data_IF_770127626539
#
_entry.id   IF_770127626539
#
_cell.length_a   1.000
_cell.length_b   1.000
_cell.length_c   1.000
_cell.angle_alpha   90.00
_cell.angle_beta   90.00
_cell.angle_gamma   90.00
#
_symmetry.space_group_name_H-M   'P 1'
#
loop_
_entity.id
_entity.type
_entity.pdbx_description
1 polymer ?
#
# COMPACT_ATOMS: atom_id res chain seq x y z
N UNK A 1 14.93 -13.00 16.24
CA UNK A 1 14.08 -11.92 16.18
C UNK A 1 14.15 -11.71 14.44
N UNK A 2 13.30 -11.39 13.95
CA UNK A 2 13.50 -11.16 12.18
C UNK A 2 13.83 -10.17 12.12
N UNK A 3 14.75 -9.91 11.53
CA UNK A 3 15.72 -8.65 10.95
C UNK A 3 14.80 -7.94 9.71
N UNK A 4 14.81 -6.81 10.15
CA UNK A 4 13.51 -5.97 9.02
C UNK A 4 14.66 -5.79 7.84
N UNK A 5 15.60 -5.91 7.60
CA UNK A 5 16.42 -5.85 6.35
C UNK A 5 16.20 -7.20 6.09
N UNK A 6 16.53 -8.77 6.41
CA UNK A 6 16.16 -9.57 5.55
C UNK A 6 14.58 -10.17 5.41
N UNK A 7 13.64 -9.54 6.07
CA UNK A 7 12.47 -9.93 5.76
C UNK A 7 11.85 -8.38 4.79
N UNK A 8 12.22 -7.47 4.66
CA UNK A 8 12.27 -6.49 3.56
C UNK A 8 12.65 -7.05 2.02
N UNK A 9 14.13 -7.63 2.16
CA UNK A 9 14.96 -7.94 1.42
C UNK A 9 14.09 -9.27 0.27
N UNK A 10 13.83 -10.15 1.45
CA UNK A 10 13.14 -11.12 0.92
C UNK A 10 11.54 -10.97 0.26
N UNK A 11 11.17 -10.28 0.77
CA UNK A 11 9.68 -9.30 0.18
C UNK A 11 9.78 -9.08 -1.36
N UNK A 12 11.02 -8.60 -1.44
CA UNK A 12 11.03 -7.78 -2.83
C UNK A 12 11.77 -8.66 -3.77
N UNK A 13 12.18 -10.14 -3.33
CA UNK A 13 12.13 -10.95 -4.27
C UNK A 13 11.37 -12.27 -4.25
N UNK A 14 9.88 -11.83 -3.40
CA UNK A 14 8.21 -12.97 -3.31
C UNK A 14 7.43 -11.55 -5.06
N UNK A 15 7.50 -12.54 -5.67
CA UNK A 15 6.61 -12.07 -6.90
C UNK A 15 5.67 -12.09 -6.20
N UNK A 16 4.72 -12.20 -5.57
CA UNK A 16 3.61 -12.75 -4.62
C UNK A 16 3.06 -11.37 -4.26
N UNK A 17 4.16 -10.75 -3.14
CA UNK A 17 4.36 -9.29 -2.48
C UNK A 17 4.06 -8.02 -3.70
N UNK A 18 3.16 -7.22 -3.01
CA UNK A 18 2.77 -6.14 -3.37
C UNK A 18 3.89 -5.15 -2.82
N UNK A 19 4.03 -3.86 -2.77
CA UNK A 19 5.11 -2.68 -2.42
C UNK A 19 4.02 -1.46 -2.98
N UNK A 20 4.23 -0.38 -1.69
CA UNK A 20 3.81 0.84 -2.41
C UNK A 20 4.87 1.56 -1.69
N UNK A 21 4.80 3.10 -1.95
CA UNK A 21 5.36 4.29 -1.52
C UNK A 21 4.20 5.10 -1.73
N UNK A 22 3.71 6.05 -1.07
CA UNK A 22 3.04 7.30 -1.20
C UNK A 22 2.25 8.03 0.72
N UNK A 23 1.62 8.39 0.13
CA UNK A 23 0.61 8.72 0.90
C UNK A 23 -1.27 8.70 1.04
N UNK A 24 -2.52 8.96 1.80
CA UNK A 24 -3.40 8.50 1.51
C UNK A 24 -3.95 9.68 0.34
N UNK A 25 -3.56 8.46 -0.66
CA UNK A 25 -4.54 9.54 -2.07
C UNK A 25 -3.49 9.74 -2.99
N UNK A 26 -1.83 10.06 -2.41
CA UNK A 26 -1.07 9.67 -3.88
C UNK A 26 -0.18 8.71 -3.24
N UNK A 27 -0.22 7.64 -4.56
CA UNK A 27 0.38 6.06 -4.20
C UNK A 27 1.71 5.88 -5.24
N UNK A 28 2.04 5.10 -5.48
CA UNK A 28 2.86 4.18 -6.51
C UNK A 28 2.76 3.01 -5.46
N UNK A 29 2.54 2.42 -6.70
CA UNK A 29 2.31 0.83 -6.37
C UNK A 29 3.77 0.19 -7.37
N UNK A 30 4.32 -0.87 -6.89
CA UNK A 30 5.31 -1.90 -7.51
C UNK A 30 4.95 -3.36 -7.00
N UNK A 31 4.98 -4.07 -8.40
CA UNK A 31 4.33 -5.36 -7.97
C UNK A 31 4.95 -6.03 -9.38
N UNK A 32 5.51 -7.52 -9.37
CA UNK A 32 5.75 -8.35 -10.14
C UNK A 32 4.61 -8.74 -11.42
N UNK A 33 4.66 -8.58 -12.44
CA UNK A 33 3.45 -9.78 -13.29
C UNK A 33 4.06 -10.96 -13.59
N UNK A 34 2.73 -11.46 -13.55
CA UNK A 34 3.25 -12.94 -13.81
C UNK A 34 4.04 -12.95 -15.34
N UNK A 35 4.23 -13.90 -15.76
CA UNK A 35 5.18 -13.65 -17.09
C UNK A 35 5.76 -12.90 -17.91
N UNK A 36 6.28 -11.68 -17.06
CA UNK A 36 7.44 -10.66 -17.44
C UNK A 36 8.71 -11.53 -16.94
N UNK A 37 9.97 -11.31 -17.52
CA UNK A 37 10.90 -11.28 -17.01
C UNK A 37 11.32 -11.23 -15.14
N UNK A 38 12.35 -12.12 -14.60
CA UNK A 38 12.47 -11.49 -13.20
C UNK A 38 13.05 -10.20 -13.18
N UNK A 39 12.45 -9.28 -12.02
CA UNK A 39 13.68 -8.21 -11.65
C UNK A 39 14.99 -7.96 -11.97
N UNK A 40 15.52 -6.80 -12.46
CA UNK A 40 16.66 -6.68 -12.75
C UNK A 40 17.12 -6.68 -10.91
N UNK A 41 18.05 -7.23 -10.59
CA UNK A 41 18.54 -6.34 -9.19
C UNK A 41 20.07 -5.57 -8.87
N UNK A 42 19.68 -4.15 -8.29
CA UNK A 42 20.59 -3.43 -9.06
C UNK A 42 21.04 -3.27 -7.21
N UNK A 43 20.93 -3.90 -6.28
CA UNK A 43 21.44 -3.40 -4.90
C UNK A 43 20.30 -4.40 -3.81
N UNK A 44 20.85 -4.97 -2.88
CA UNK A 44 19.98 -5.58 -1.23
C UNK A 44 18.59 -5.34 -1.60
N UNK A 45 18.27 -4.27 -1.45
CA UNK A 45 17.28 -3.76 -1.29
C UNK A 45 16.54 -2.84 -2.81
N UNK A 46 16.82 -3.30 -3.82
CA UNK A 46 16.43 -2.81 -5.20
C UNK A 46 16.04 -3.58 -6.53
N UNK A 47 14.92 -3.38 -7.10
CA UNK A 47 14.41 -4.09 -8.33
C UNK A 47 13.44 -3.34 -9.14
N UNK A 48 14.09 -3.94 -10.52
CA UNK A 48 14.01 -3.37 -11.29
C UNK A 48 13.21 -3.88 -12.43
N UNK A 49 12.29 -3.87 -13.14
CA UNK A 49 11.15 -4.60 -14.20
C UNK A 49 11.25 -3.50 -15.45
N UNK A 50 10.87 -4.22 -16.45
CA UNK A 50 10.25 -3.04 -17.65
C UNK A 50 9.44 -2.18 -17.11
N UNK A 51 8.56 -2.59 -16.31
CA UNK A 51 7.11 -1.73 -15.82
C UNK A 51 7.10 -0.50 -14.69
N UNK A 52 8.26 -1.13 -13.90
CA UNK A 52 8.63 0.02 -12.79
C UNK A 52 9.80 -0.62 -12.18
N UNK A 53 10.33 -0.04 -10.63
CA UNK A 53 11.58 -0.05 -9.85
C UNK A 53 11.05 0.28 -8.59
N UNK A 54 11.31 -0.15 -7.43
CA UNK A 54 11.71 -0.02 -6.25
C UNK A 54 12.95 0.20 -5.73
N UNK A 55 13.25 1.16 -4.81
CA UNK A 55 14.65 0.74 -3.92
C UNK A 55 14.32 1.67 -2.53
N UNK A 56 14.62 0.65 -2.04
CA UNK A 56 14.76 0.95 0.07
C UNK A 56 15.77 1.63 -0.19
N UNK A 57 16.49 2.82 0.33
CA UNK A 57 17.34 3.77 0.59
C UNK A 57 17.75 3.31 2.29
N UNK A 58 16.86 3.39 3.14
CA UNK A 58 17.35 3.18 4.50
C UNK A 58 16.30 2.20 5.15
N UNK A 59 16.00 1.75 5.93
CA UNK A 59 15.71 0.52 7.12
C UNK A 59 16.11 1.10 8.07
N UNK A 60 16.91 2.41 8.63
CA UNK A 60 17.58 3.00 10.13
C UNK A 60 16.29 3.59 10.40
N UNK A 61 15.52 3.38 11.81
CA UNK A 61 14.98 3.87 12.67
C UNK A 61 13.47 3.56 12.21
N UNK A 62 13.64 2.53 11.11
CA UNK A 62 11.94 2.38 10.84
C UNK A 62 11.35 1.27 11.76
N UNK A 63 10.24 1.57 11.82
CA UNK A 63 8.92 1.16 12.76
C UNK A 63 8.27 0.05 12.00
N UNK A 64 8.40 -1.09 11.63
CA UNK A 64 7.24 -1.98 11.20
C UNK A 64 6.23 -2.38 11.42
N UNK A 65 4.66 -2.22 11.28
CA UNK A 65 3.53 -2.13 12.21
C UNK A 65 3.10 -3.49 10.81
N UNK A 66 2.65 -4.69 11.23
CA UNK A 66 2.04 -5.42 10.65
C UNK A 66 0.58 -5.37 11.02
N UNK A 67 -0.41 -5.55 9.88
CA UNK A 67 -1.60 -4.86 10.46
C UNK A 67 -2.77 -6.19 8.98
N UNK A 68 -3.49 -6.45 9.71
CA UNK A 68 -5.05 -7.11 9.06
C UNK A 68 -6.53 -6.28 8.89
N UNK A 69 -6.71 -6.01 7.83
CA UNK A 69 -7.96 -5.08 7.96
C UNK A 69 -9.01 -5.92 6.88
N UNK A 70 -10.44 -5.29 7.56
CA UNK A 70 -11.51 -6.03 7.40
C UNK A 70 -12.07 -6.08 6.06
N UNK A 71 -12.22 -6.90 5.25
CA UNK A 71 -13.22 -6.69 3.65
C UNK A 71 -14.53 -6.85 3.71
N UNK A 72 -15.22 -6.19 2.65
CA UNK A 72 -16.26 -5.54 3.14
C UNK A 72 -16.77 -7.46 2.33
N UNK A 73 -16.27 -8.06 1.93
CA UNK A 73 -16.48 -9.78 1.56
C UNK A 73 -16.32 -10.51 2.84
N UNK A 74 -17.19 -11.42 3.24
CA UNK A 74 -17.07 -11.80 4.53
C UNK A 74 -16.14 -13.12 4.30
N UNK A 75 -15.87 -13.71 3.57
CA UNK A 75 -14.72 -14.85 3.42
C UNK A 75 -13.48 -14.11 3.13
N UNK A 76 -13.05 -13.31 3.09
CA UNK A 76 -12.05 -11.72 2.77
C UNK A 76 -11.61 -11.53 3.97
N UNK A 77 -10.19 -11.01 4.10
CA UNK A 77 -9.54 -9.81 4.65
C UNK A 77 -8.38 -9.48 4.03
N UNK A 78 -7.79 -7.90 4.06
CA UNK A 78 -6.56 -7.70 3.63
C UNK A 78 -5.67 -7.72 4.70
N UNK A 79 -4.19 -7.32 4.03
CA UNK A 79 -2.69 -7.78 4.95
C UNK A 79 -1.80 -6.94 4.69
N UNK A 80 -0.73 -6.33 5.60
CA UNK A 80 -0.21 -5.52 4.95
C UNK A 80 1.25 -5.02 6.12
N UNK A 81 2.14 -4.71 5.62
CA UNK A 81 3.02 -4.33 7.07
C UNK A 81 3.42 -2.91 6.52
N UNK A 82 3.33 -1.92 7.36
CA UNK A 82 3.96 -0.35 7.00
C UNK A 82 5.15 -0.21 7.48
N UNK A 83 5.67 0.20 7.01
CA UNK A 83 7.10 1.26 7.43
C UNK A 83 6.99 2.20 7.50
N UNK A 84 6.92 2.51 9.09
CA UNK A 84 6.78 3.96 9.88
C UNK A 84 7.87 4.42 9.92
N UNK A 85 8.12 5.51 10.05
CA UNK A 85 8.38 6.49 10.86
C UNK A 85 8.41 7.82 11.92
N UNK A 86 9.02 8.50 12.82
CA UNK A 86 8.57 9.43 13.60
C UNK A 86 7.80 10.27 12.37
N UNK A 87 6.97 11.07 12.84
CA UNK A 87 6.53 12.48 11.95
C UNK A 87 6.77 13.44 11.59
N UNK A 88 7.80 13.82 12.30
CA UNK A 88 9.45 14.77 11.95
C UNK A 88 10.56 14.17 11.10
N UNK A 89 10.79 12.72 11.53
CA UNK A 89 11.84 12.00 10.42
C UNK A 89 10.81 11.79 9.41
N UNK A 90 9.73 11.50 8.84
CA UNK A 90 9.13 10.88 7.67
C UNK A 90 8.48 12.66 6.67
N UNK A 91 8.81 13.77 7.29
CA UNK A 91 8.55 14.68 6.21
C UNK A 91 9.13 14.96 5.43
N UNK A 92 8.95 15.35 4.08
CA UNK A 92 8.86 15.37 3.02
C UNK A 92 8.71 16.76 2.55
N UNK A 93 9.06 17.66 1.53
CA UNK A 93 9.41 19.00 1.04
C UNK A 93 7.90 19.53 1.09
N UNK A 94 6.57 19.06 1.14
CA UNK A 94 5.58 19.47 1.13
C UNK A 94 5.05 20.41 0.28
N UNK A 95 5.32 20.23 -0.72
CA UNK A 95 4.87 21.44 -1.81
C UNK A 95 3.63 21.43 -2.35
N UNK A 96 3.26 22.73 -2.34
CA UNK A 96 2.04 23.21 -2.80
C UNK A 96 1.59 23.24 -4.61
N UNK A 97 2.59 22.85 -5.16
CA UNK A 97 2.76 24.16 -6.23
C UNK A 97 3.55 23.21 -7.22
N UNK A 98 3.43 22.93 -8.71
CA UNK A 98 4.61 22.00 -9.59
C UNK A 98 5.72 22.67 -9.45
N UNK A 99 6.91 22.27 -9.60
CA UNK A 99 8.21 22.30 -9.13
C UNK A 99 9.19 21.58 -9.93
N UNK A 100 10.19 22.50 -10.37
CA UNK A 100 11.75 21.52 -11.15
C UNK A 100 12.29 21.10 -9.90
N UNK A 101 12.60 19.74 -10.02
CA UNK A 101 13.55 19.84 -9.41
C UNK A 101 14.96 19.70 -10.20
N UNK A 102 14.85 19.36 -11.23
CA UNK A 102 16.40 19.58 -12.17
C UNK A 102 16.02 17.96 -12.26
N UNK A 103 17.75 17.39 -13.20
CA UNK A 103 17.89 15.64 -13.60
C UNK A 103 17.79 15.03 -12.43
N UNK A 104 17.07 14.04 -12.94
CA UNK A 104 16.72 12.47 -11.65
C UNK A 104 18.22 11.76 -11.81
N UNK A 105 19.39 12.39 -11.26
CA UNK A 105 20.08 11.46 -11.32
C UNK A 105 20.24 10.37 -10.12
N UNK A 106 19.21 10.13 -9.31
CA UNK A 106 19.13 9.20 -8.60
C UNK A 106 18.17 8.03 -9.42
N UNK A 107 18.01 7.89 -10.73
CA UNK A 107 16.63 7.30 -10.98
C UNK A 107 17.50 6.40 -11.30
N UNK A 108 16.58 4.96 -11.10
CA UNK A 108 16.82 3.45 -11.05
C UNK A 108 17.46 2.81 -12.04
N UNK A 109 17.11 3.05 -13.42
CA UNK A 109 17.39 3.25 -14.78
C UNK A 109 18.59 4.07 -15.16
N UNK A 110 19.61 3.55 -15.85
CA UNK A 110 20.53 4.61 -16.11
C UNK A 110 19.87 5.70 -17.16
N UNK A 111 19.25 5.62 -18.01
CA UNK A 111 18.63 5.93 -19.02
C UNK A 111 17.87 6.79 -18.65
N UNK A 112 17.35 6.77 -17.53
CA UNK A 112 16.54 8.02 -17.09
C UNK A 112 17.07 9.22 -16.51
N UNK A 113 18.30 9.13 -15.66
CA UNK A 113 19.14 10.08 -14.66
C UNK A 113 19.18 10.98 -15.59
N UNK A 114 19.27 11.54 -16.76
CA UNK A 114 19.33 12.58 -17.39
C UNK A 114 17.73 13.41 -17.75
N UNK A 115 16.88 12.56 -17.12
CA UNK A 115 15.43 13.24 -17.65
C UNK A 115 15.30 14.18 -16.13
N UNK A 116 14.34 15.04 -16.54
CA UNK A 116 14.04 15.93 -15.51
C UNK A 116 13.08 15.83 -14.50
N UNK A 117 13.04 15.87 -13.31
CA UNK A 117 11.82 15.52 -12.00
C UNK A 117 11.06 16.73 -12.21
N UNK A 118 9.94 16.72 -11.96
CA UNK A 118 9.29 17.54 -11.59
C UNK A 118 8.25 17.01 -10.31
N UNK A 119 8.11 17.59 -9.09
CA UNK A 119 7.17 17.61 -7.98
C UNK A 119 5.90 18.14 -8.40
N UNK A 120 4.80 17.44 -8.42
CA UNK A 120 3.32 17.43 -8.72
C UNK A 120 3.04 18.71 -7.42
N UNK A 121 3.62 18.82 -6.46
CA UNK A 121 2.98 19.96 -5.69
C UNK A 121 1.82 19.46 -5.13
N UNK A 122 1.63 18.24 -4.57
CA UNK A 122 0.26 17.53 -3.79
C UNK A 122 0.15 17.97 -2.49
N UNK A 123 0.96 18.81 -2.01
CA UNK A 123 1.29 18.94 -0.12
C UNK A 123 1.25 18.47 0.30
N UNK A 124 1.79 16.45 0.64
CA UNK A 124 1.62 15.92 0.94
C UNK A 124 2.99 15.52 2.15
N UNK A 125 2.92 15.38 3.38
CA UNK A 125 3.81 15.27 4.33
C UNK A 125 5.01 14.25 4.19
N UNK A 126 4.48 13.35 3.71
CA UNK A 126 5.61 12.32 3.70
C UNK A 126 5.87 11.55 2.36
N UNK A 127 5.64 12.14 1.23
CA UNK A 127 5.91 12.33 -0.15
C UNK A 127 5.92 12.87 -0.62
N UNK A 128 7.30 13.06 -1.67
CA UNK A 128 7.54 13.81 -2.80
C UNK A 128 7.10 13.39 -4.12
N UNK A 129 5.23 13.48 -4.42
CA UNK A 129 4.60 13.07 -5.69
C UNK A 129 5.41 13.13 -7.02
N UNK A 130 6.37 12.51 -7.64
CA UNK A 130 6.77 13.37 -8.99
C UNK A 130 6.75 12.47 -10.06
N UNK A 131 7.05 13.36 -11.32
CA UNK A 131 6.89 12.92 -12.68
C UNK A 131 8.65 12.88 -12.95
N UNK A 132 8.57 12.26 -14.14
CA UNK A 132 10.19 12.47 -14.85
C UNK A 132 10.09 12.73 -16.57
N UNK A 133 10.58 13.71 -17.23
CA UNK A 133 10.36 13.09 -18.63
C UNK A 133 11.76 13.74 -18.99
N UNK A 134 11.73 13.44 -20.43
CA UNK A 134 12.49 14.13 -21.27
C UNK A 134 11.87 14.42 -22.50
N UNK A 135 10.88 14.13 -22.44
CA UNK A 135 9.93 14.83 -23.79
C UNK A 135 9.56 16.36 -24.11
N UNK A 136 9.84 17.37 -25.36
CA UNK A 136 10.25 18.60 -25.03
C UNK A 136 9.00 19.51 -24.73
N UNK A 137 8.28 18.85 -25.72
CA UNK A 137 7.23 19.29 -25.31
C UNK A 137 6.38 19.17 -24.08
N UNK A 138 6.13 18.18 -23.06
CA UNK A 138 5.81 18.19 -22.14
C UNK A 138 7.07 19.01 -21.43
N UNK A 139 7.93 19.23 -21.32
CA UNK A 139 9.36 20.01 -20.27
C UNK A 139 8.50 21.58 -20.61
N UNK A 140 8.32 22.13 -21.94
CA UNK A 140 7.54 23.42 -21.97
C UNK A 140 6.99 23.63 -21.46
N UNK A 141 5.48 22.78 -21.42
CA UNK A 141 4.15 22.84 -20.91
C UNK A 141 4.14 23.11 -19.07
N UNK A 142 5.03 21.95 -18.53
CA UNK A 142 5.29 22.05 -16.82
C UNK A 142 6.29 23.44 -16.80
N UNK A 143 7.14 24.23 -17.39
CA UNK A 143 8.24 25.00 -16.99
C UNK A 143 7.47 26.18 -17.43
N UNK A 144 6.26 26.87 -18.12
CA UNK A 144 5.25 27.73 -17.97
C UNK A 144 4.64 27.34 -16.92
N UNK A 145 4.05 26.24 -16.46
CA UNK A 145 3.15 25.90 -15.42
C UNK A 145 3.79 25.80 -14.01
N UNK A 146 4.91 26.11 -13.94
CA UNK A 146 5.95 26.37 -12.43
C UNK A 146 5.51 27.48 -11.59
N UNK A 147 5.02 26.35 -10.33
CA UNK A 147 4.92 27.51 -9.02
C UNK A 147 3.05 27.23 -9.35
N UNK A 148 2.36 27.12 -10.34
CA UNK A 148 1.15 27.09 -9.99
C UNK A 148 0.91 25.52 -9.61
N UNK A 149 -0.72 25.69 -8.93
CA UNK A 149 -1.34 24.16 -8.71
C UNK A 149 -1.57 23.44 -9.67
N UNK A 150 -1.38 22.10 -10.08
CA UNK A 150 -2.05 21.29 -10.60
C UNK A 150 -3.33 21.29 -11.01
N UNK A 151 -4.18 21.53 -10.01
CA UNK A 151 -5.90 21.67 -10.01
C UNK A 151 -6.23 23.08 -9.86
N UNK A 152 -5.06 23.73 -10.35
CA UNK A 152 -5.68 25.55 -10.85
C UNK A 152 -6.23 25.44 -11.77
N UNK A 153 -7.54 25.85 -12.11
CA UNK A 153 -8.43 25.83 -13.51
C UNK A 153 -7.91 26.58 -14.58
N UNK A 154 -7.96 25.71 -15.28
CA UNK A 154 -7.38 25.94 -16.43
C UNK A 154 -5.92 25.61 -16.99
N UNK A 155 -5.33 25.49 -16.05
CA UNK A 155 -4.15 24.90 -15.96
C UNK A 155 -3.39 23.49 -16.76
N UNK A 156 -2.93 23.42 -17.91
CA UNK A 156 -2.90 22.70 -19.13
C UNK A 156 -1.93 21.40 -18.72
N UNK A 157 -1.25 21.77 -17.45
CA UNK A 157 -0.21 20.81 -17.22
C UNK A 157 -0.75 19.31 -16.84
N UNK A 158 -1.40 19.22 -16.07
CA UNK A 158 -2.54 17.74 -16.08
C UNK A 158 -2.97 16.87 -17.14
N UNK A 159 -3.67 17.79 -18.04
CA UNK A 159 -4.06 17.65 -19.73
C UNK A 159 -2.84 16.87 -20.43
N UNK A 160 -1.58 17.73 -20.17
CA UNK A 160 -0.42 17.40 -20.69
C UNK A 160 0.52 15.92 -20.54
N UNK A 161 0.42 16.01 -18.70
CA UNK A 161 0.86 14.69 -18.06
C UNK A 161 -0.05 13.49 -18.56
N UNK A 162 -1.38 13.83 -18.66
CA UNK A 162 -2.03 12.38 -19.22
C UNK A 162 -1.90 12.20 -20.53
N UNK A 163 -1.47 12.89 -21.55
CA UNK A 163 -1.43 12.77 -23.19
C UNK A 163 0.09 11.85 -23.36
N UNK A 164 0.65 12.53 -21.98
CA UNK A 164 2.70 11.88 -22.25
C UNK A 164 2.82 10.51 -21.80
N UNK A 165 1.78 10.47 -20.54
CA UNK A 165 2.21 9.29 -19.47
C UNK A 165 3.71 9.68 -19.27
N UNK A 166 4.49 10.18 -18.45
CA UNK A 166 5.72 10.40 -18.22
C UNK A 166 5.38 9.34 -17.13
N UNK A 167 6.86 8.78 -16.80
CA UNK A 167 7.39 8.65 -15.70
C UNK A 167 6.69 8.96 -14.38
N UNK A 168 5.97 8.02 -13.73
CA UNK A 168 5.75 9.17 -12.31
C UNK A 168 6.64 7.98 -11.00
N UNK A 169 7.27 9.11 -9.88
CA UNK A 169 8.02 8.86 -9.06
C UNK A 169 7.25 9.10 -7.87
N UNK A 170 7.07 8.32 -6.70
CA UNK A 170 6.67 8.58 -5.46
C UNK A 170 8.77 8.68 -4.90
N UNK A 171 8.49 9.40 -4.07
CA UNK A 171 10.00 9.90 -3.47
C UNK A 171 9.67 9.96 -1.87
N UNK A 172 10.06 8.91 -0.70
CA UNK A 172 10.17 9.24 0.56
C UNK A 172 11.08 9.15 1.34
N UNK A 173 11.31 9.10 2.92
CA UNK A 173 12.75 8.78 3.36
C UNK A 173 13.09 7.83 3.60
N UNK A 174 12.36 6.65 3.26
CA UNK A 174 12.78 4.84 3.34
C UNK A 174 13.27 5.07 1.90
N UNK A 175 12.78 5.39 0.70
CA UNK A 175 13.24 5.38 -0.65
C UNK A 175 12.45 5.67 -1.82
N UNK A 176 12.01 4.97 -3.15
CA UNK A 176 11.72 5.37 -3.85
C UNK A 176 10.71 4.46 -4.49
N UNK A 177 9.67 4.34 -5.31
CA UNK A 177 8.87 4.02 -6.30
C UNK A 177 9.43 4.62 -7.71
N UNK A 178 9.22 3.78 -8.83
CA UNK A 178 9.19 4.41 -10.13
C UNK A 178 8.16 3.21 -10.87
N UNK A 179 7.67 4.09 -11.57
CA UNK A 179 6.38 3.47 -12.21
C UNK A 179 6.82 3.72 -14.18
N UNK A 180 6.84 2.90 -15.05
CA UNK A 180 7.44 3.19 -16.35
C UNK A 180 6.29 3.10 -17.21
N UNK A 181 5.01 2.12 -17.04
CA UNK A 181 3.70 2.11 -17.77
C UNK A 181 3.00 3.73 -17.99
N UNK A 182 1.56 3.09 -18.81
CA UNK A 182 1.14 4.66 -19.14
C UNK A 182 0.44 4.70 -17.80
N UNK A 183 -0.23 5.66 -17.68
CA UNK A 183 -1.56 6.23 -17.04
C UNK A 183 -2.65 5.86 -17.12
N UNK A 184 -3.72 5.32 -15.93
CA UNK A 184 -5.12 4.51 -15.96
C UNK A 184 -5.67 6.01 -17.14
N UNK A 185 -6.41 5.41 -18.06
CA UNK A 185 -7.32 6.49 -18.75
C UNK A 185 -7.57 6.19 -20.42
N UNK A 186 -7.96 6.71 -21.24
CA UNK A 186 -9.11 6.80 -22.02
C UNK A 186 -7.99 5.72 -23.34
N UNK A 187 -6.69 6.17 -23.56
CA UNK A 187 -5.89 5.14 -23.95
C UNK A 187 -5.76 3.94 -23.14
N UNK A 188 -5.84 3.39 -21.72
CA UNK A 188 -6.03 2.11 -21.19
C UNK A 188 -7.28 1.75 -21.33
N UNK A 189 -8.18 2.19 -21.68
CA UNK A 189 -9.53 1.43 -21.87
C UNK A 189 -10.19 1.79 -20.34
N UNK A 190 -9.60 2.71 -19.81
CA UNK A 190 -10.56 3.64 -18.57
C UNK A 190 -9.87 2.94 -17.53
N UNK A 191 -9.05 1.87 -17.40
CA UNK A 191 -8.28 1.13 -16.30
C UNK A 191 -6.66 1.51 -16.48
N UNK A 192 -5.92 1.32 -15.31
CA UNK A 192 -4.76 1.35 -14.92
C UNK A 192 -4.22 -0.39 -15.60
N UNK A 193 -3.31 -0.42 -16.17
CA UNK A 193 -2.38 -1.56 -16.97
C UNK A 193 -1.86 -2.46 -15.47
N UNK A 194 -2.06 -3.72 -15.84
CA UNK A 194 -1.63 -4.63 -14.87
C UNK A 194 0.18 -4.00 -14.52
N UNK A 195 0.18 -4.09 -13.49
CA UNK A 195 1.76 -3.93 -12.71
C UNK A 195 1.94 -2.72 -11.93
N UNK A 196 3.18 -2.66 -11.96
CA UNK A 196 3.63 -0.79 -11.32
C UNK A 196 2.58 -0.09 -12.05
N UNK A 197 1.54 0.92 -11.10
CA UNK A 197 0.74 2.18 -11.36
C UNK A 197 0.82 2.79 -10.29
N UNK A 198 -0.20 4.12 -10.74
CA UNK A 198 -0.13 5.28 -9.94
C UNK A 198 -1.48 5.33 -9.40
N UNK A 199 -1.98 6.00 -8.07
CA UNK A 199 -3.07 6.64 -8.31
C UNK A 199 -3.10 7.63 -7.26
N UNK A 200 -3.85 8.73 -8.09
CA UNK A 200 -3.81 10.15 -7.16
C UNK A 200 -5.28 10.63 -7.26
N UNK A 201 -5.57 10.47 -6.46
CA UNK A 201 -7.09 10.45 -5.53
C UNK A 201 -7.56 12.14 -5.08
N UNK A 202 -7.97 13.21 -5.96
CA UNK A 202 -8.06 14.29 -5.45
C UNK A 202 -9.11 14.18 -4.00
N UNK A 203 -10.08 13.22 -4.03
CA UNK A 203 -10.97 13.15 -2.63
C UNK A 203 -10.09 12.92 -1.71
N UNK A 204 -9.18 11.76 -2.04
CA UNK A 204 -8.55 11.50 -0.37
C UNK A 204 -8.02 12.48 0.13
N UNK A 205 -6.72 13.02 -1.02
CA UNK A 205 -5.46 14.15 -0.75
C UNK A 205 -6.41 15.33 -0.10
N UNK A 206 -7.96 15.65 -0.13
CA UNK A 206 -8.56 16.39 0.71
C UNK A 206 -9.11 16.16 1.91
N UNK A 207 -8.46 15.47 2.31
CA UNK A 207 -8.55 14.38 3.79
C UNK A 207 -7.82 14.67 4.81
N UNK A 208 -6.38 15.32 4.24
CA UNK A 208 -4.92 15.41 4.99
C UNK A 208 -4.51 14.35 5.93
N UNK A 209 -5.02 13.23 5.53
CA UNK A 209 -5.02 12.34 6.17
C UNK A 209 -3.25 11.62 5.78
N UNK A 210 -2.23 10.89 6.54
CA UNK A 210 -1.20 10.32 5.59
C UNK A 210 -1.64 8.78 5.46
N UNK A 211 -2.45 8.62 6.44
CA UNK A 211 -2.79 6.81 5.96
C UNK A 211 -4.43 7.05 6.38
N UNK A 212 -5.12 5.39 5.89
CA UNK A 212 -6.66 5.27 6.10
C UNK A 212 -6.13 5.30 7.71
N UNK A 213 -7.51 5.61 7.72
CA UNK A 213 -7.73 5.19 9.64
C UNK A 213 -8.10 3.63 10.06
N UNK A 214 -8.62 2.84 8.74
CA UNK A 214 -8.44 1.75 9.07
C UNK A 214 -7.09 0.81 9.24
N UNK A 215 -5.80 1.83 8.74
CA UNK A 215 -4.47 1.06 9.66
C UNK A 215 -4.46 1.65 10.83
N UNK A 216 -4.51 0.74 11.60
CA UNK A 216 -3.82 1.25 12.88
C UNK A 216 -2.52 1.43 13.06
N UNK A 217 -1.91 2.52 12.22
CA UNK A 217 -0.40 3.31 12.73
C UNK A 217 -0.37 3.92 14.49
N UNK A 218 0.52 3.46 14.63
CA UNK A 218 0.35 4.18 16.38
C UNK A 218 0.45 6.02 16.06
N UNK A 219 0.18 6.85 16.53
CA UNK A 219 -0.04 7.81 17.06
C UNK A 219 1.26 8.16 16.87
N UNK A 220 1.93 9.55 16.30
CA UNK A 220 3.17 9.96 16.36
C UNK A 220 4.20 9.30 14.79
N UNK A 221 3.42 8.37 14.42
CA UNK A 221 4.16 7.36 13.46
C UNK A 221 3.53 7.88 12.03
N UNK A 222 4.42 7.66 11.06
CA UNK A 222 4.06 7.80 9.67
C UNK A 222 4.51 6.89 8.69
N UNK A 223 3.28 6.09 8.01
CA UNK A 223 3.59 5.21 7.04
C UNK A 223 4.44 5.51 5.77
N UNK A 224 5.11 5.41 5.46
CA UNK A 224 6.56 5.55 4.45
C UNK A 224 6.52 4.84 3.40
N UNK A 225 6.28 3.39 3.39
CA UNK A 225 6.18 2.49 2.27
C UNK A 225 5.20 1.52 2.98
N UNK A 226 5.00 0.50 2.12
CA UNK A 226 4.44 -0.68 2.79
C UNK A 226 4.15 -1.86 1.55
N UNK A 227 4.38 -2.88 2.60
CA UNK A 227 4.90 -4.54 1.73
C UNK A 227 3.63 -5.04 2.02
N UNK A 228 2.51 -5.69 0.65
CA UNK A 228 1.52 -6.47 0.90
C UNK A 228 1.51 -8.09 0.36
N UNK A 229 2.14 -9.00 1.39
CA UNK A 229 2.33 -10.34 1.36
C UNK A 229 1.29 -11.30 0.66
N UNK A 230 1.31 -11.98 -0.82
CA UNK A 230 -0.10 -12.50 -1.19
C UNK A 230 -0.75 -13.22 -0.54
N UNK A 231 -2.39 -12.48 -0.57
CA UNK A 231 -3.40 -13.21 0.52
C UNK A 231 -3.52 -14.69 0.13
N UNK A 232 -3.88 -15.00 1.32
CA UNK A 232 -4.24 -16.87 1.31
C UNK A 232 -5.75 -16.87 0.62
N UNK A 233 -6.12 -16.28 0.52
CA UNK A 233 -8.52 -16.26 -0.18
C UNK A 233 -8.22 -15.54 -1.43
N UNK A 234 -7.41 -15.07 -1.99
CA UNK A 234 -7.45 -14.33 -3.13
C UNK A 234 -6.14 -14.45 -3.97
N UNK A 235 -6.15 -14.27 -5.22
CA UNK A 235 -4.94 -14.19 -6.07
C UNK A 235 -4.81 -12.29 -6.62
N UNK A 236 -3.89 -11.99 -6.90
CA UNK A 236 -3.19 -10.71 -7.70
C UNK A 236 -4.66 -9.97 -8.36
N UNK A 237 -5.47 -10.76 -9.36
CA UNK A 237 -6.43 -10.33 -10.07
C UNK A 237 -7.97 -10.07 -9.43
N UNK A 238 -7.72 -10.52 -7.55
CA UNK A 238 -8.98 -10.24 -6.66
C UNK A 238 -9.90 -11.80 -6.99
N UNK A 239 -9.29 -12.80 -7.68
CA UNK A 239 -10.29 -13.92 -7.92
C UNK A 239 -9.88 -14.72 -6.23
N UNK A 240 -11.09 -15.40 -6.33
CA UNK A 240 -11.04 -16.24 -4.81
C UNK A 240 -10.36 -17.28 -5.25
N UNK A 241 -9.24 -18.36 -4.36
CA UNK A 241 -8.57 -19.17 -4.82
C UNK A 241 -8.74 -19.86 -2.98
N UNK A 242 -8.15 -21.44 -3.34
CA UNK A 242 -8.15 -22.03 -2.63
C UNK A 242 -7.20 -21.92 -1.13
N UNK A 243 -7.72 -22.07 -0.37
CA UNK A 243 -6.83 -21.39 1.52
C UNK A 243 -5.66 -21.83 1.34
N UNK A 244 -4.69 -20.78 1.41
CA UNK A 244 -3.07 -21.19 1.32
C UNK A 244 -2.35 -20.77 2.69
N UNK A 245 -2.90 -21.77 3.19
CA UNK A 245 -2.30 -22.02 5.03
C UNK A 245 -0.86 -21.98 5.10
N UNK A 246 0.25 -21.59 3.77
CA UNK A 246 1.72 -21.41 4.51
C UNK A 246 1.51 -19.73 4.26
N UNK A 247 0.88 -19.57 3.18
CA UNK A 247 0.57 -17.58 3.12
C UNK A 247 0.14 -17.22 4.49
N UNK A 248 -0.70 -18.03 4.79
CA UNK A 248 -1.26 -17.09 5.82
C UNK A 248 -0.60 -17.45 7.27
N UNK A 249 0.19 -18.51 7.15
CA UNK A 249 1.18 -18.62 8.60
C UNK A 249 2.45 -17.80 8.81
N UNK A 250 2.62 -17.46 7.49
CA UNK A 250 3.82 -16.94 7.09
C UNK A 250 3.75 -15.16 7.40
N UNK A 251 1.90 -14.64 6.64
CA UNK A 251 1.56 -13.71 7.78
C UNK A 251 1.70 -13.79 9.10
N UNK A 252 1.01 -14.29 9.71
CA UNK A 252 0.67 -14.42 11.26
C UNK A 252 1.90 -14.56 12.16
N UNK A 253 3.22 -15.00 11.45
CA UNK A 253 4.51 -14.41 12.06
C UNK A 253 5.01 -12.88 12.03
N UNK A 254 4.28 -12.40 11.06
CA UNK A 254 4.96 -10.91 10.91
C UNK A 254 3.87 -9.81 11.65
N UNK A 255 2.13 -10.60 12.18
CA UNK A 255 1.20 -9.66 12.67
C UNK A 255 1.84 -10.54 13.82
N UNK A 256 2.44 -11.48 14.51
CA UNK A 256 3.05 -11.68 15.81
C UNK A 256 4.16 -10.96 16.59
N UNK A 257 4.82 -10.53 15.40
CA UNK A 257 5.91 -10.16 15.65
C UNK A 257 5.84 -8.45 15.59
N UNK A 258 5.37 -8.29 14.98
CA UNK A 258 5.08 -6.36 14.32
C UNK A 258 3.24 -5.84 14.60
N UNK A 259 2.85 -6.41 15.01
CA UNK A 259 1.45 -6.41 14.95
C UNK A 259 1.16 -5.03 16.45
N UNK A 260 0.06 -4.61 16.63
CA UNK A 260 -0.85 -4.15 17.63
C UNK A 260 -0.75 -5.12 18.76
N UNK A 261 -0.48 -5.21 19.74
CA UNK A 261 -0.76 -6.01 20.79
C UNK A 261 -2.02 -6.08 21.07
N UNK A 262 -2.82 -5.26 21.50
CA UNK A 262 -4.34 -5.36 21.34
C UNK A 262 -4.94 -6.30 20.47
N UNK A 263 -4.77 -5.91 18.96
CA UNK A 263 -4.62 -6.96 18.05
C UNK A 263 -4.59 -8.15 17.87
N UNK A 264 -3.36 -8.10 18.36
CA UNK A 264 -2.82 -10.28 18.44
C UNK A 264 -3.44 -10.74 19.95
N UNK A 265 -3.68 -9.94 20.69
CA UNK A 265 -4.06 -10.37 21.82
C UNK A 265 -5.83 -11.06 22.17
N UNK A 266 -6.93 -9.69 21.28
CA UNK A 266 -8.13 -10.01 20.84
C UNK A 266 -8.11 -11.42 19.80
N UNK A 267 -7.45 -11.40 18.33
CA UNK A 267 -7.50 -12.60 17.87
C UNK A 267 -6.72 -13.80 18.70
N UNK A 268 -5.89 -14.26 19.33
CA UNK A 268 -5.59 -14.84 20.06
C UNK A 268 -6.73 -15.60 20.87
N UNK A 269 -7.03 -14.37 21.34
CA UNK A 269 -8.00 -14.63 22.33
C UNK A 269 -9.43 -15.74 21.56
N UNK A 270 -9.93 -15.12 20.64
CA UNK A 270 -11.14 -15.95 19.68
C UNK A 270 -10.67 -16.67 19.35
N UNK A 271 -9.52 -16.93 18.27
CA UNK A 271 -8.96 -18.30 17.97
C UNK A 271 -8.86 -19.13 19.10
N UNK A 272 -8.60 -18.98 20.39
CA UNK A 272 -8.22 -20.25 21.91
C UNK A 272 -9.97 -20.27 22.45
N UNK A 273 -10.70 -19.50 22.40
CA UNK A 273 -11.89 -19.86 22.74
C UNK A 273 -12.76 -20.56 21.30
N UNK A 274 -12.56 -20.33 19.92
CA UNK A 274 -12.83 -20.52 18.62
C UNK A 274 -12.48 -22.69 19.19
N UNK A 275 -11.38 -22.83 19.40
CA UNK A 275 -10.37 -23.89 19.72
C UNK A 275 -11.28 -25.05 20.94
N UNK A 276 -11.66 -23.97 22.03
CA UNK A 276 -12.09 -24.75 23.06
C UNK A 276 -13.77 -25.29 22.99
N UNK A 277 -14.34 -24.69 21.63
CA UNK A 277 -15.73 -25.24 21.36
C UNK A 277 -16.67 -23.79 22.15
N UNK A 278 -16.19 -22.52 22.33
CA UNK A 278 -17.04 -22.01 23.62
C UNK A 278 -18.02 -21.16 22.20
N UNK A 279 -19.34 -21.25 23.21
CA UNK A 279 -20.30 -20.96 22.16
C UNK A 279 -20.29 -19.15 22.25
N UNK A 280 -20.95 -18.43 21.36
CA UNK A 280 -20.61 -17.58 21.43
C UNK A 280 -20.88 -16.52 22.06
N UNK A 281 -22.06 -16.82 22.59
CA UNK A 281 -22.69 -16.18 23.42
C UNK A 281 -22.27 -16.20 25.07
N UNK A 282 -21.24 -17.00 25.59
CA UNK A 282 -20.40 -16.81 26.78
C UNK A 282 -19.31 -16.24 26.40
N UNK A 283 -18.79 -15.49 24.94
CA UNK A 283 -17.74 -14.62 24.60
C UNK A 283 -17.99 -13.67 24.38
N UNK A 284 -17.02 -12.62 25.31
CA UNK A 284 -17.53 -11.13 25.57
C UNK A 284 -16.52 -10.99 24.39
N UNK A 285 -17.33 -10.28 23.77
CA UNK A 285 -16.87 -8.69 22.93
C UNK A 285 -15.76 -8.05 23.05
N UNK A 286 -14.42 -7.34 22.12
CA UNK A 286 -13.45 -6.76 22.76
C UNK A 286 -14.57 -5.25 22.64
N UNK A 287 -14.13 -4.18 23.75
CA UNK A 287 -14.39 -3.14 24.10
C UNK A 287 -13.77 -1.80 22.68
N UNK A 288 -12.68 -2.58 22.33
CA UNK A 288 -11.94 -1.46 21.25
C UNK A 288 -12.60 -1.49 19.99
N UNK A 289 -12.37 -0.69 18.69
CA UNK A 289 -12.85 -0.97 17.31
C UNK A 289 -11.64 -2.00 16.68
N UNK A 290 -10.13 -1.72 17.08
CA UNK A 290 -9.66 -2.68 16.62
C UNK A 290 -9.04 -4.22 17.47
N UNK A 291 -10.13 -4.32 18.54
CA UNK A 291 -9.91 -5.49 19.02
C UNK A 291 -11.41 -6.29 18.56
N UNK A 292 -12.39 -5.42 18.05
CA UNK A 292 -13.67 -5.84 17.19
C UNK A 292 -13.53 -6.54 15.99
N UNK A 293 -12.24 -5.55 15.24
CA UNK A 293 -11.89 -6.27 13.84
C UNK A 293 -11.16 -7.42 13.81
N UNK A 294 -10.45 -7.94 14.86
CA UNK A 294 -9.38 -8.53 15.26
C UNK A 294 -10.11 -10.05 15.59
N UNK A 295 -11.53 -9.56 16.65
CA UNK A 295 -12.45 -10.73 16.24
C UNK A 295 -12.88 -11.09 15.51
N UNK A 296 -13.44 -10.16 14.58
CA UNK A 296 -14.13 -10.38 12.80
C UNK A 296 -13.12 -11.25 12.12
N UNK A 297 -11.87 -10.56 12.24
CA UNK A 297 -10.87 -11.52 10.97
C UNK A 297 -11.06 -12.87 11.43
N UNK A 298 -10.87 -13.03 13.44
CA UNK A 298 -10.17 -14.10 13.63
C UNK A 298 -11.62 -15.41 13.12
N UNK A 299 -12.79 -14.67 13.09
CA UNK A 299 -13.92 -15.89 12.80
C UNK A 299 -13.89 -15.91 11.23
N UNK A 300 -13.55 -15.47 10.53
CA UNK A 300 -13.67 -15.26 9.27
C UNK A 300 -12.25 -16.06 8.84
N UNK A 301 -10.99 -15.79 9.18
CA UNK A 301 -9.92 -16.67 9.01
C UNK A 301 -9.94 -18.27 9.34
N UNK A 302 -10.56 -18.47 10.47
CA UNK A 302 -10.94 -19.77 11.11
C UNK A 302 -12.07 -20.47 10.57
N UNK A 303 -13.39 -20.13 9.88
CA UNK A 303 -13.70 -20.39 8.55
C UNK A 303 -13.19 -21.14 7.27
N UNK A 304 -12.06 -20.39 7.00
CA UNK A 304 -11.34 -20.39 5.69
C UNK A 304 -10.17 -21.83 6.31
N UNK A 305 -9.70 -21.39 7.38
CA UNK A 305 -9.13 -23.07 7.57
C UNK A 305 -9.89 -24.26 7.76
N UNK A 306 -10.70 -24.02 8.96
CA UNK A 306 -11.65 -24.93 9.76
C UNK A 306 -12.99 -25.16 8.86
N UNK A 307 -13.54 -24.68 8.21
CA UNK A 307 -14.49 -25.11 7.02
C UNK A 307 -15.94 -24.36 8.59
N UNK A 308 -17.14 -24.35 7.92
CA UNK A 308 -18.51 -23.56 8.08
C UNK A 308 -18.90 -24.21 9.19
N UNK A 309 -18.91 -24.68 10.59
CA UNK A 309 -19.29 -25.61 11.33
C UNK A 309 -20.41 -24.43 12.24
N UNK A 310 -21.06 -25.25 12.55
CA UNK A 310 -22.26 -24.43 13.70
C UNK A 310 -21.87 -24.04 14.45
N UNK A 311 -20.74 -24.36 14.92
CA UNK A 311 -19.95 -23.22 16.24
C UNK A 311 -19.58 -21.78 15.64
N UNK A 312 -18.99 -21.66 14.81
CA UNK A 312 -18.48 -20.66 13.93
C UNK A 312 -19.14 -19.91 13.24
N UNK A 313 -20.31 -20.24 12.36
CA UNK A 313 -22.14 -19.96 12.12
C UNK A 313 -22.28 -19.15 13.25
N UNK A 314 -22.70 -19.42 14.34
CA UNK A 314 -22.82 -18.85 15.58
C UNK A 314 -22.31 -17.47 16.27
N UNK A 315 -20.80 -17.78 16.19
CA UNK A 315 -20.09 -16.43 16.17
C UNK A 315 -20.19 -15.55 14.92
N UNK A 316 -20.16 -15.92 14.30
CA UNK A 316 -20.24 -15.05 12.37
C UNK A 316 -21.76 -13.95 12.84
N UNK A 317 -22.70 -14.78 13.05
CA UNK A 317 -23.90 -13.95 13.27
C UNK A 317 -23.90 -13.05 14.25
N UNK A 318 -23.01 -13.51 15.60
CA UNK A 318 -23.04 -12.98 16.46
C UNK A 318 -22.46 -11.51 16.38
N UNK A 319 -20.77 -11.58 15.96
CA UNK A 319 -19.68 -10.92 16.03
C UNK A 319 -19.15 -10.00 14.17
N UNK A 320 -19.52 -10.88 13.35
CA UNK A 320 -19.21 -10.81 12.21
C UNK A 320 -20.76 -9.76 11.33
N UNK A 321 -21.69 -9.35 12.08
CA UNK A 321 -22.86 -8.72 11.51
C UNK A 321 -22.05 -7.70 10.46
N UNK A 322 -22.54 -7.34 9.14
CA UNK A 322 -22.07 -6.59 7.88
C UNK A 322 -22.79 -5.47 8.48
N UNK A 323 -22.40 -4.51 8.95
CA UNK A 323 -22.65 -2.85 9.32
C UNK A 323 -21.98 -2.24 7.65
N UNK A 324 -23.48 -2.09 7.02
CA UNK A 324 -23.41 -1.31 5.96
C UNK A 324 -22.62 -0.05 5.69
N UNK A 325 -21.78 0.18 6.82
CA UNK A 325 -21.32 1.44 6.72
C UNK A 325 -19.48 0.90 6.76
N UNK A 326 -18.93 1.40 5.27
CA UNK A 326 -17.68 1.25 5.00
C UNK A 326 -17.96 2.30 4.26
N UNK A 327 -17.41 3.58 4.88
CA UNK A 327 -17.08 4.60 3.66
C UNK A 327 -16.09 4.00 3.17
N UNK A 328 -16.19 4.35 1.40
CA UNK A 328 -14.95 3.69 0.51
C UNK A 328 -13.76 3.66 0.53
N UNK A 329 -12.80 4.45 1.33
CA UNK A 329 -11.46 4.37 1.96
C UNK A 329 -10.78 3.25 1.46
N UNK A 330 -10.34 2.64 0.95
CA UNK A 330 -9.80 1.57 0.41
C UNK A 330 -9.96 2.33 -1.43
N UNK A 331 -9.04 2.21 -1.74
CA UNK A 331 -8.79 2.79 -3.01
C UNK A 331 -8.93 1.10 -3.76
N UNK A 332 -9.60 1.56 -4.73
CA UNK A 332 -10.12 -0.51 -5.24
C UNK A 332 -9.03 -0.93 -5.39
N UNK A 333 -8.92 -2.35 -5.07
CA UNK A 333 -8.04 -3.20 -5.56
C UNK A 333 -8.49 -4.17 -6.64
#
# INVERSE_FOLDING_TARGET
MLDLFQVARGRLDDPETGWNMGSFGAIAEFHHVAGDPPPTVTGDLSRITARGGIRLDTLTDVRPVAFETLSPKPHRWSQAVALCLPEDAALMSRRDNLTELGPDTKALRPEDQGAVLFDMGLAQPQVDFCIRTSDPKLLSVLREAEGKSLFEKGNPAMGAILATHPHRVALTRVGRVEVYQLIGGPDTGGKSPEGPHTHVLPKLLRAERTHSANAPIPEGWVPCASFHPGSPVFDRMGADKDFDAEAFAAFQDLLRLWGIAEYNTAKDAAWAALRAGENAESHREPDTRLGRAALRNAIRQWRRENGDASLVRAWAERFDRSTHETEDDNPGH
#
